data_IF_598485911515
#
_entry.id   IF_598485911515
#
_cell.length_a   1.000
_cell.length_b   1.000
_cell.length_c   1.000
_cell.angle_alpha   90.00
_cell.angle_beta   90.00
_cell.angle_gamma   90.00
#
_symmetry.space_group_name_H-M   'P 1'
#
loop_
_entity.id
_entity.type
_entity.pdbx_description
1 polymer ?
#
# COMPACT_ATOMS: atom_id res chain seq x y z
N UNK A 1 21.19 3.26 12.40
CA UNK A 1 19.60 2.93 11.89
C UNK A 1 19.52 1.83 13.09
N UNK A 2 20.06 0.48 13.54
CA UNK A 2 19.28 -0.09 14.30
C UNK A 2 19.03 0.50 15.78
N UNK A 3 20.01 1.33 16.29
CA UNK A 3 19.76 2.49 17.63
C UNK A 3 18.42 3.19 17.51
N UNK A 4 17.95 3.75 16.42
CA UNK A 4 16.93 4.47 15.91
C UNK A 4 15.54 3.48 15.89
N UNK A 5 16.09 2.41 15.28
CA UNK A 5 14.78 1.29 15.15
C UNK A 5 14.26 0.81 16.36
N UNK A 6 15.50 0.65 17.39
CA UNK A 6 15.11 -0.65 18.58
C UNK A 6 14.74 0.79 19.77
N UNK A 7 14.69 2.26 19.62
CA UNK A 7 14.09 3.10 20.68
C UNK A 7 15.13 2.69 21.80
N UNK A 8 16.35 2.80 21.35
CA UNK A 8 17.06 2.64 22.65
C UNK A 8 17.36 0.95 23.13
N UNK A 9 16.77 0.66 23.90
CA UNK A 9 16.65 -0.60 24.99
C UNK A 9 15.63 -1.78 24.02
N UNK A 10 14.42 -1.15 23.71
CA UNK A 10 13.17 -1.58 23.06
C UNK A 10 13.23 -1.57 21.61
N UNK A 11 12.66 -2.75 21.12
CA UNK A 11 11.98 -2.22 19.36
C UNK A 11 11.02 -1.09 18.90
N UNK A 12 11.22 -0.63 18.46
CA UNK A 12 9.94 0.46 18.02
C UNK A 12 9.14 -0.09 17.05
N UNK A 13 7.79 -0.44 17.37
CA UNK A 13 7.14 -1.02 16.94
C UNK A 13 6.26 -0.42 15.58
N UNK A 14 6.28 0.93 16.07
CA UNK A 14 6.30 1.70 15.05
C UNK A 14 6.84 1.86 13.85
N UNK A 15 8.13 0.90 13.57
CA UNK A 15 8.52 0.82 12.49
C UNK A 15 8.48 -0.68 11.84
N UNK A 16 7.85 -1.66 12.56
CA UNK A 16 7.41 -2.52 11.68
C UNK A 16 6.87 -2.77 10.27
N UNK A 17 7.76 -3.57 9.61
CA UNK A 17 8.08 -3.51 7.98
C UNK A 17 6.89 -4.18 7.54
N UNK A 18 5.25 -3.82 7.81
CA UNK A 18 3.84 -3.90 7.51
C UNK A 18 3.10 -2.76 7.49
N UNK A 19 3.45 -1.81 6.39
CA UNK A 19 2.56 -0.94 6.23
C UNK A 19 1.89 -1.49 4.86
N UNK A 20 1.26 -0.54 4.16
CA UNK A 20 0.76 -0.80 2.75
C UNK A 20 1.76 -0.28 1.83
N UNK A 21 2.73 0.39 2.10
CA UNK A 21 3.84 0.38 1.22
C UNK A 21 5.05 -0.38 1.25
N UNK A 22 4.38 -1.37 2.08
CA UNK A 22 5.85 -2.24 2.45
C UNK A 22 5.34 -3.37 2.26
N UNK A 23 4.32 -3.70 1.37
CA UNK A 23 3.69 -4.97 0.94
C UNK A 23 4.45 -5.21 -0.51
N UNK A 24 4.66 -4.36 -1.73
CA UNK A 24 5.23 -4.20 -2.42
C UNK A 24 6.28 -5.12 -2.63
N UNK A 25 7.27 -4.83 -1.30
CA UNK A 25 8.36 -5.74 -0.82
C UNK A 25 8.03 -7.09 -1.09
N UNK A 26 7.09 -7.97 -0.43
CA UNK A 26 6.68 -9.30 -0.50
C UNK A 26 6.29 -9.45 -1.55
N UNK A 27 5.67 -8.95 -2.18
CA UNK A 27 5.05 -9.52 -3.35
C UNK A 27 6.59 -9.53 -4.59
N UNK A 28 7.10 -8.70 -4.70
CA UNK A 28 8.62 -8.64 -5.20
C UNK A 28 8.98 -9.99 -4.90
N UNK A 29 9.46 -10.01 -3.82
CA UNK A 29 10.20 -11.16 -3.17
C UNK A 29 9.88 -12.53 -3.27
N UNK A 30 7.95 -12.95 -3.51
CA UNK A 30 7.40 -14.30 -3.48
C UNK A 30 7.23 -13.99 -4.91
N UNK A 31 7.06 -13.35 -5.83
CA UNK A 31 6.94 -13.12 -7.38
C UNK A 31 7.91 -14.32 -8.21
N UNK A 32 9.63 -14.86 -7.68
CA UNK A 32 9.82 -15.86 -8.23
C UNK A 32 9.42 -17.12 -8.21
N UNK A 33 9.03 -17.61 -6.57
CA UNK A 33 8.75 -18.41 -5.79
C UNK A 33 7.17 -19.27 -6.34
N UNK A 34 6.25 -18.47 -6.57
CA UNK A 34 5.03 -18.58 -7.24
C UNK A 34 5.19 -18.83 -9.16
N UNK A 35 5.80 -20.24 -9.47
CA UNK A 35 5.18 -20.66 -10.50
C UNK A 35 3.87 -20.44 -11.65
N UNK A 36 3.01 -20.24 -10.57
CA UNK A 36 1.42 -20.15 -11.00
C UNK A 36 1.47 -18.84 -11.84
N UNK A 37 0.97 -18.80 -12.82
CA UNK A 37 1.12 -17.13 -13.95
C UNK A 37 -0.03 -16.71 -13.22
N UNK A 38 -1.45 -17.10 -12.98
CA UNK A 38 -2.64 -16.40 -12.21
C UNK A 38 -2.04 -15.39 -11.01
N UNK A 39 -1.19 -16.36 -9.98
CA UNK A 39 -1.15 -15.37 -8.27
C UNK A 39 -0.03 -14.25 -9.17
N UNK A 40 1.23 -14.73 -10.17
CA UNK A 40 1.69 -13.48 -11.09
C UNK A 40 0.81 -12.18 -11.27
N UNK A 41 -0.18 -12.27 -12.34
CA UNK A 41 -0.85 -11.53 -12.81
C UNK A 41 -1.57 -10.73 -11.42
N UNK A 42 -1.95 -11.34 -10.44
CA UNK A 42 -2.76 -11.01 -9.29
C UNK A 42 -1.33 -10.12 -8.18
N UNK A 43 -0.91 -10.61 -8.07
CA UNK A 43 0.45 -9.57 -7.97
C UNK A 43 0.63 -8.34 -8.47
N UNK A 44 0.94 -8.61 -9.81
CA UNK A 44 1.57 -7.18 -11.14
C UNK A 44 0.13 -6.50 -11.03
N UNK A 45 -1.54 -7.10 -10.74
CA UNK A 45 -2.57 -5.83 -10.63
C UNK A 45 -2.50 -5.22 -9.31
N UNK A 46 -2.22 -5.85 -8.45
CA UNK A 46 -1.95 -5.04 -7.31
C UNK A 46 -0.75 -3.79 -7.51
N UNK A 47 0.23 -4.51 -7.66
CA UNK A 47 1.57 -3.58 -8.02
C UNK A 47 1.16 -1.97 -8.95
N UNK A 48 0.54 -2.52 -9.74
CA UNK A 48 -0.60 -1.44 -11.06
C UNK A 48 -1.74 -0.43 -10.48
N UNK A 49 -2.17 -1.18 -9.45
CA UNK A 49 -3.21 -0.26 -8.89
C UNK A 49 -2.80 0.40 -7.38
N UNK A 50 -2.97 -0.40 -6.41
CA UNK A 50 -2.67 0.07 -5.56
C UNK A 50 -1.18 0.17 -4.98
N UNK A 51 -0.39 -0.07 -5.58
CA UNK A 51 1.68 0.20 -5.15
C UNK A 51 1.75 1.42 -5.93
N UNK A 52 1.07 1.39 -7.21
CA UNK A 52 1.18 3.13 -8.16
C UNK A 52 0.51 3.93 -7.01
N UNK A 53 -0.45 3.62 -6.61
CA UNK A 53 -1.35 4.74 -5.69
C UNK A 53 -1.04 4.78 -4.43
N UNK A 54 -0.16 3.82 -3.70
CA UNK A 54 0.13 4.35 -2.66
C UNK A 54 1.68 5.16 -2.54
N UNK A 55 2.83 4.71 -4.38
CA UNK A 55 3.62 5.42 -4.12
C UNK A 55 3.52 6.97 -4.53
N UNK A 56 2.66 7.01 -5.30
CA UNK A 56 1.74 8.71 -5.34
C UNK A 56 1.45 9.43 -4.38
N UNK A 57 0.67 8.68 -3.27
CA UNK A 57 0.33 9.10 -2.13
C UNK A 57 0.77 9.58 -1.32
N UNK A 58 1.62 8.66 -1.08
CA UNK A 58 3.34 9.39 -0.19
C UNK A 58 3.79 10.98 -0.35
N UNK A 59 3.68 11.14 -1.82
CA UNK A 59 4.21 12.27 -2.37
C UNK A 59 3.28 13.74 -2.04
N UNK A 60 2.28 12.78 -1.56
CA UNK A 60 1.07 14.27 -1.02
C UNK A 60 1.10 14.75 -0.14
N UNK A 61 1.80 13.79 0.79
CA UNK A 61 2.01 13.75 2.19
C UNK A 61 3.47 12.96 3.03
N UNK A 62 4.44 13.79 2.59
CA UNK A 62 5.88 13.78 3.16
C UNK A 62 6.38 13.34 4.35
N UNK A 63 5.30 13.57 5.07
CA UNK A 63 5.47 13.70 6.50
C UNK A 63 5.95 12.73 7.13
N UNK A 64 5.31 11.75 6.67
CA UNK A 64 5.83 10.06 7.30
C UNK A 64 7.53 9.40 6.63
N UNK A 65 8.06 10.37 5.60
CA UNK A 65 9.44 9.90 5.20
C UNK A 65 10.07 10.80 5.68
N UNK A 66 9.94 11.76 6.48
CA UNK A 66 10.98 12.51 6.96
C UNK A 66 11.80 11.54 7.91
N UNK A 67 12.76 11.51 8.18
CA UNK A 67 13.45 10.43 9.88
C UNK A 67 14.63 11.25 10.17
N UNK A 68 14.86 11.67 11.59
CA UNK A 68 16.02 12.42 12.09
C UNK A 68 17.47 11.94 11.05
N UNK A 69 17.67 10.60 11.09
CA UNK A 69 18.53 10.35 9.79
C UNK A 69 18.58 10.83 8.20
N UNK A 70 18.98 11.56 7.80
CA UNK A 70 19.26 12.20 6.64
C UNK A 70 18.95 10.95 5.41
N UNK A 71 20.03 9.74 5.78
CA UNK A 71 20.05 8.40 5.06
C UNK A 71 18.47 7.93 4.87
N UNK A 72 18.08 7.59 6.03
CA UNK A 72 16.69 7.20 6.09
C UNK A 72 15.71 8.10 5.08
N UNK A 73 15.65 8.71 5.55
CA UNK A 73 14.95 10.18 4.77
C UNK A 73 15.32 9.80 3.21
N UNK A 74 16.31 9.67 2.21
CA UNK A 74 16.50 9.81 1.16
C UNK A 74 16.06 8.36 0.64
N UNK A 75 16.39 7.31 1.76
CA UNK A 75 15.72 5.32 1.43
C UNK A 75 14.34 5.95 1.02
N UNK A 76 13.31 6.19 2.13
CA UNK A 76 12.10 6.31 2.19
C UNK A 76 11.80 6.98 1.15
N UNK A 77 12.00 8.35 0.06
CA UNK A 77 11.96 8.89 -1.26
C UNK A 77 12.13 7.80 -2.16
N UNK A 78 13.41 7.43 -2.39
CA UNK A 78 13.67 6.27 -3.55
C UNK A 78 13.14 5.24 -3.64
N UNK A 79 12.19 4.88 -2.08
CA UNK A 79 11.33 3.72 -2.10
C UNK A 79 10.25 3.88 -2.77
N UNK A 80 9.56 4.77 -2.66
CA UNK A 80 8.33 5.47 -2.95
C UNK A 80 8.15 5.89 -4.34
N UNK A 81 9.50 6.41 -5.05
CA UNK A 81 9.78 6.65 -6.79
C UNK A 81 9.45 5.20 -7.08
N UNK A 82 10.52 4.04 -6.36
CA UNK A 82 10.69 2.69 -6.88
C UNK A 82 8.99 2.10 -7.07
N UNK A 83 8.61 2.38 -6.49
CA UNK A 83 6.91 2.05 -6.32
C UNK A 83 6.24 2.27 -7.14
N UNK A 84 6.65 3.83 -7.66
CA UNK A 84 5.74 4.01 -8.68
C UNK A 84 6.67 3.64 -9.95
N UNK A 85 7.52 3.57 -9.95
CA UNK A 85 8.53 2.97 -11.13
C UNK A 85 7.82 1.73 -11.89
N UNK A 86 7.54 0.62 -10.63
CA UNK A 86 7.24 -0.79 -10.49
C UNK A 86 5.77 -0.86 -11.22
N UNK A 87 4.88 0.13 -10.36
CA UNK A 87 3.84 0.21 -10.48
C UNK A 87 3.33 0.71 -12.48
N UNK A 88 3.93 1.00 -12.80
CA UNK A 88 3.80 1.91 -14.58
C UNK A 88 4.04 0.35 -14.71
N UNK A 89 5.75 0.08 -14.56
CA UNK A 89 6.11 -1.18 -15.18
C UNK A 89 5.45 -2.59 -15.09
N UNK A 90 4.02 -2.53 -14.19
CA UNK A 90 3.07 -3.66 -14.29
C UNK A 90 2.34 -3.05 -14.84
N UNK A 91 2.01 -1.78 -15.11
CA UNK A 91 0.54 -1.59 -15.91
C UNK A 91 1.29 -1.93 -17.91
N UNK A 92 2.61 -1.30 -17.60
CA UNK A 92 2.73 -2.12 -19.26
C UNK A 92 3.06 -3.07 -19.56
N UNK A 93 3.28 -4.18 -18.72
CA UNK A 93 4.18 -5.26 -19.00
C UNK A 93 2.81 -6.17 -19.72
N UNK A 94 1.65 -5.93 -19.76
CA UNK A 94 0.77 -6.59 -19.88
C UNK A 94 0.70 -8.18 -19.05
N UNK A 95 1.33 -8.59 -18.38
CA UNK A 95 1.39 -9.53 -17.31
C UNK A 95 -0.28 -9.51 -16.26
N UNK A 96 -0.31 -8.03 -15.62
CA UNK A 96 -1.92 -7.84 -15.30
C UNK A 96 -2.80 -8.37 -15.66
N UNK A 97 -3.55 -8.57 -14.76
CA UNK A 97 -5.27 -8.55 -15.43
C UNK A 97 -5.96 -7.24 -15.40
N UNK A 98 -5.66 -6.72 -16.82
CA UNK A 98 -7.15 -5.51 -16.61
C UNK A 98 -8.44 -5.55 -16.68
N UNK A 99 -9.09 -6.58 -16.22
CA UNK A 99 -10.45 -7.14 -16.24
C UNK A 99 -10.89 -6.71 -14.98
N UNK A 100 -12.17 -6.30 -14.80
CA UNK A 100 -12.76 -6.45 -13.63
C UNK A 100 -12.51 -7.72 -12.39
N UNK A 101 -12.69 -8.55 -13.09
CA UNK A 101 -12.31 -10.27 -12.13
C UNK A 101 -10.91 -9.89 -11.90
N UNK A 102 -9.64 -9.42 -12.45
CA UNK A 102 -8.67 -9.08 -12.09
C UNK A 102 -8.52 -7.84 -11.16
N UNK A 103 -9.28 -6.82 -11.10
CA UNK A 103 -10.15 -6.18 -9.98
C UNK A 103 -10.24 -6.45 -8.57
N UNK A 104 -11.04 -7.42 -9.00
CA UNK A 104 -11.75 -8.29 -7.75
C UNK A 104 -10.82 -9.36 -7.03
N UNK A 105 -10.02 -9.71 -7.66
CA UNK A 105 -8.79 -10.62 -7.25
C UNK A 105 -8.31 -9.85 -6.23
N UNK A 106 -7.38 -8.73 -7.38
CA UNK A 106 -6.71 -7.69 -6.22
C UNK A 106 -6.97 -7.43 -5.30
N UNK A 107 -8.65 -6.40 -5.18
CA UNK A 107 -9.08 -5.84 -4.25
C UNK A 107 -9.04 -7.41 -3.31
N UNK A 108 -9.49 -8.72 -3.57
CA UNK A 108 -9.38 -9.68 -2.66
C UNK A 108 -8.36 -9.54 -1.60
N UNK A 109 -7.17 -9.69 -2.48
CA UNK A 109 -5.61 -10.18 -1.96
C UNK A 109 -5.48 -8.40 -1.09
N UNK A 110 -5.73 -7.00 -1.37
CA UNK A 110 -6.17 -6.08 -0.49
C UNK A 110 -6.58 -6.14 0.77
N UNK A 111 -7.61 -6.84 0.49
CA UNK A 111 -8.40 -7.16 2.60
C UNK A 111 -8.38 -8.13 2.61
N UNK A 112 -7.60 -8.97 2.34
CA UNK A 112 -7.23 -10.48 3.10
C UNK A 112 -5.55 -9.65 3.64
N UNK A 113 -4.89 -8.98 3.58
CA UNK A 113 -3.78 -8.37 3.65
C UNK A 113 -4.16 -7.04 4.94
N UNK A 114 -5.39 -6.49 4.75
CA UNK A 114 -6.40 -5.34 6.23
C UNK A 114 -6.62 -6.16 6.65
N UNK A 115 -7.16 -7.74 6.95
CA UNK A 115 -7.34 -8.36 7.44
C UNK A 115 -6.13 -9.07 8.70
N UNK A 116 -4.93 -9.11 8.20
CA UNK A 116 -3.58 -9.60 8.73
C UNK A 116 -2.90 -8.28 9.48
N UNK A 117 -3.32 -7.20 8.81
CA UNK A 117 -2.66 -5.82 9.80
C UNK A 117 -3.58 -5.51 10.74
N UNK A 118 -5.00 -5.65 10.72
CA UNK A 118 -6.20 -5.54 11.76
C UNK A 118 -5.58 -6.58 12.83
N UNK A 119 -5.58 -7.88 12.64
CA UNK A 119 -4.80 -9.05 13.40
C UNK A 119 -3.88 -8.43 14.37
N UNK A 120 -2.29 -7.85 13.59
CA UNK A 120 -0.84 -7.62 13.97
C UNK A 120 -1.78 -6.10 15.02
N UNK A 121 -2.30 -5.48 14.34
CA UNK A 121 -2.77 -4.35 15.33
C UNK A 121 -3.51 -4.81 16.77
N UNK A 122 -4.31 -5.32 16.50
CA UNK A 122 -5.16 -5.79 17.57
C UNK A 122 -4.00 -6.80 18.88
N UNK A 123 -3.40 -7.62 18.39
CA UNK A 123 -2.86 -8.25 19.03
C UNK A 123 -1.31 -7.27 19.78
N UNK A 124 -0.65 -6.70 19.02
CA UNK A 124 0.61 -5.74 19.47
C UNK A 124 0.02 -4.69 19.63
N UNK A 125 -0.96 -4.15 19.25
CA UNK A 125 -1.00 -2.70 19.69
C UNK A 125 -1.90 -2.31 21.14
N UNK A 126 -2.28 -3.43 21.79
CA UNK A 126 -2.43 -3.43 23.10
C UNK A 126 -1.19 -3.05 23.81
N UNK A 127 -0.06 -3.74 23.53
CA UNK A 127 1.12 -3.50 24.54
C UNK A 127 2.13 -2.36 23.72
N UNK A 128 2.19 -2.52 22.93
CA UNK A 128 3.33 -1.26 21.83
C UNK A 128 2.46 -0.16 20.53
N UNK A 129 3.01 0.86 20.49
CA UNK A 129 2.30 1.42 19.39
C UNK A 129 3.09 0.81 18.09
N UNK A 130 1.60 0.69 17.62
CA UNK A 130 1.42 0.18 15.98
C UNK A 130 0.67 0.31 15.52
N UNK A 131 0.51 1.02 14.27
CA UNK A 131 -0.48 1.57 13.67
C UNK A 131 -0.58 0.74 11.99
N UNK A 132 -0.88 -0.27 11.53
CA UNK A 132 -0.60 -1.20 10.39
C UNK A 132 -1.48 -0.63 9.50
N UNK A 133 -1.44 -0.20 8.04
CA UNK A 133 -2.25 0.36 6.96
C UNK A 133 -3.09 1.89 7.56
N UNK A 134 -2.84 2.87 8.86
CA UNK A 134 -3.58 3.62 9.60
C UNK A 134 -5.00 2.86 9.72
N UNK A 135 -4.95 1.74 10.08
CA UNK A 135 -6.70 0.97 10.44
C UNK A 135 -6.43 0.59 11.84
N UNK A 136 -5.40 0.59 12.80
CA UNK A 136 -5.70 0.57 14.44
C UNK A 136 -6.80 0.51 14.96
N UNK A 137 -7.26 0.39 15.88
CA UNK A 137 -8.62 0.47 16.43
C UNK A 137 -8.51 1.59 17.73
N UNK A 138 -6.55 1.41 18.45
CA UNK A 138 -6.33 2.20 19.20
C UNK A 138 -6.01 3.46 18.97
N UNK A 139 -5.97 4.11 17.71
CA UNK A 139 -4.86 4.79 17.49
C UNK A 139 -6.49 5.87 16.68
N UNK A 140 -6.51 7.03 16.62
CA UNK A 140 -7.20 7.73 15.40
C UNK A 140 -6.68 7.84 13.99
N UNK A 141 -6.98 8.02 13.11
CA UNK A 141 -6.66 7.58 11.72
C UNK A 141 -5.90 9.13 11.47
N UNK A 142 -4.72 8.68 11.19
CA UNK A 142 -3.61 9.66 11.06
C UNK A 142 -3.51 9.81 9.66
N UNK A 143 -3.48 9.60 8.49
CA UNK A 143 -3.88 9.71 7.43
C UNK A 143 -4.32 11.03 7.10
N UNK A 144 -3.27 12.41 7.19
CA UNK A 144 -3.72 13.90 7.26
C UNK A 144 -5.16 14.29 6.49
N UNK A 145 -4.79 13.94 4.70
CA UNK A 145 -5.93 14.22 3.79
C UNK A 145 -7.69 13.59 4.74
N UNK A 146 -7.53 12.33 4.52
CA UNK A 146 -8.69 11.65 5.18
C UNK A 146 -8.99 12.15 6.69
N UNK A 147 -7.70 12.44 7.70
CA UNK A 147 -8.37 12.67 8.87
C UNK A 147 -9.32 14.07 8.77
N UNK A 148 -8.49 15.05 8.17
CA UNK A 148 -9.38 16.32 8.15
C UNK A 148 -10.59 16.38 7.71
N UNK A 149 -10.70 15.73 6.68
CA UNK A 149 -12.14 15.44 5.71
C UNK A 149 -13.13 14.24 6.63
N UNK A 150 -12.76 13.81 7.40
CA UNK A 150 -13.53 12.93 8.07
C UNK A 150 -13.28 13.23 9.47
N UNK A 151 -13.35 14.10 9.99
CA UNK A 151 -12.48 14.98 11.40
C UNK A 151 -14.20 14.66 12.13
N UNK A 152 -15.19 14.95 11.34
CA UNK A 152 -16.69 14.58 12.54
C UNK A 152 -17.35 13.29 12.98
N UNK A 153 -16.23 12.05 11.90
CA UNK A 153 -17.02 11.24 12.09
C UNK A 153 -16.26 10.25 13.50
N UNK A 154 -17.17 8.98 13.95
CA UNK A 154 -16.23 8.24 14.76
C UNK A 154 -14.86 7.38 14.07
N UNK A 155 -13.89 7.05 14.57
CA UNK A 155 -12.71 6.66 13.88
C UNK A 155 -12.94 4.95 13.16
N UNK A 156 -14.43 4.23 13.84
CA UNK A 156 -14.35 3.19 12.53
C UNK A 156 -15.12 3.81 11.65
N UNK A 157 -15.83 4.85 11.20
CA UNK A 157 -15.88 5.29 9.90
C UNK A 157 -14.81 5.62 9.29
N UNK A 158 -14.38 6.78 9.96
CA UNK A 158 -12.89 7.46 9.19
C UNK A 158 -12.40 6.03 8.63
N UNK A 159 -11.81 4.94 9.29
CA UNK A 159 -11.05 3.93 8.54
C UNK A 159 -11.74 3.63 7.40
N UNK A 160 -12.78 3.21 7.35
CA UNK A 160 -13.66 2.76 6.52
C UNK A 160 -13.73 3.52 5.05
N UNK A 161 -13.65 4.89 5.52
CA UNK A 161 -13.62 5.91 4.43
C UNK A 161 -12.15 6.07 3.91
N UNK A 162 -11.03 5.78 4.51
CA UNK A 162 -10.03 5.34 4.14
C UNK A 162 -9.82 4.60 3.31
N UNK A 163 -10.32 3.36 3.56
CA UNK A 163 -10.17 1.81 2.99
C UNK A 163 -11.31 2.08 1.62
N UNK A 164 -12.03 2.68 1.87
CA UNK A 164 -13.19 3.01 0.12
C UNK A 164 -12.29 3.87 -0.52
N UNK A 165 -10.89 5.15 0.32
CA UNK A 165 -10.49 6.02 -0.78
C UNK A 165 -9.46 5.55 -1.59
N UNK A 166 -8.88 4.44 -0.83
CA UNK A 166 -7.83 3.75 -1.77
C UNK A 166 -8.81 2.55 -2.70
N UNK A 167 -9.46 1.74 -2.26
CA UNK A 167 -10.16 1.17 -3.44
C UNK A 167 -10.39 1.71 -4.66
N UNK A 168 -11.31 2.74 -4.37
CA UNK A 168 -11.67 3.93 -5.54
C UNK A 168 -10.78 4.66 -6.20
N UNK A 169 -9.77 4.87 -5.56
CA UNK A 169 -8.31 5.27 -6.36
C UNK A 169 -8.03 4.25 -6.95
N UNK A 170 -7.90 2.92 -6.19
CA UNK A 170 -7.00 1.78 -7.58
C UNK A 170 -8.09 1.32 -8.61
N UNK A 171 -9.54 1.14 -8.40
CA UNK A 171 -10.26 1.27 -9.88
C UNK A 171 -10.60 2.42 -10.38
N UNK A 172 -9.87 3.99 -10.51
CA UNK A 172 -9.85 4.68 -11.40
C UNK A 172 -8.51 4.08 -11.98
N UNK A 173 -7.54 4.11 -11.65
CA UNK A 173 -5.94 3.20 -12.11
C UNK A 173 -6.28 2.38 -12.62
N UNK A 174 -7.17 1.62 -12.47
CA UNK A 174 -7.60 0.09 -13.02
C UNK A 174 -8.09 0.45 -14.51
N UNK A 175 -9.19 1.28 -14.51
CA UNK A 175 -9.79 1.68 -15.65
C UNK A 175 -8.86 2.51 -16.33
N UNK A 176 -7.97 2.91 -15.71
CA UNK A 176 -6.83 3.91 -16.41
C UNK A 176 -6.46 2.85 -17.84
N UNK A 177 -5.50 2.24 -16.81
CA UNK A 177 -4.64 0.92 -17.83
C UNK A 177 -5.56 -0.06 -18.37
N UNK A 178 -7.08 -0.06 -18.35
CA UNK A 178 -7.62 -1.09 -19.02
C UNK A 178 -8.09 -0.28 -20.26
N UNK A 179 -8.02 1.34 -20.09
CA UNK A 179 -8.08 1.41 -21.77
C UNK A 179 -6.93 1.93 -22.09
N UNK A 180 -6.05 2.18 -21.36
CA UNK A 180 -3.97 2.28 -22.35
C UNK A 180 -4.23 0.58 -23.10
N UNK A 181 -4.56 -0.32 -22.36
CA UNK A 181 -4.47 -1.37 -23.04
C UNK A 181 -5.70 -1.45 -23.90
N UNK A 182 -6.69 -1.45 -24.25
CA UNK A 182 -7.42 -1.23 -25.11
C UNK A 182 -7.13 -0.68 -26.51
N UNK A 183 -6.45 0.70 -25.75
CA UNK A 183 -6.01 1.40 -27.54
C UNK A 183 -5.13 0.62 -28.10
N UNK A 184 -3.77 -0.03 -27.58
CA UNK A 184 -3.06 -0.72 -27.41
C UNK A 184 -2.82 -1.41 -28.63
N UNK A 185 -3.94 -2.55 -28.14
CA UNK A 185 -4.45 -3.67 -28.74
C UNK A 185 -5.20 -3.49 -29.91
N UNK A 186 -6.16 -2.84 -30.29
CA UNK A 186 -6.53 -1.86 -31.62
C UNK A 186 -5.62 -1.55 -32.46
N UNK A 187 -4.10 -1.19 -32.37
CA UNK A 187 -3.47 -0.01 -33.05
C UNK A 187 -2.14 -1.07 -33.37
N UNK A 188 -2.81 -2.98 -33.17
CA UNK A 188 -1.65 -3.99 -33.55
C UNK A 188 -2.87 -4.93 -34.45
#
# INVERSE_FOLDING_TARGET
TLTFVLGGSHYNWWYFPFQLCSVPMYLLLLFPVFHASHVKRIFCTFLMDIGLLSGIGAFLDTSGMHYPLPFLTCHSYLWHILLITIGIICGFSGISDYTWRGFRLMAGLFAALCGAATILNLIIGRIHTIDLFYISPYYPMSQIIISDLTAALPNPLRILCYLAVILLGGALLHLFWQYLFLIRTKKK
#
